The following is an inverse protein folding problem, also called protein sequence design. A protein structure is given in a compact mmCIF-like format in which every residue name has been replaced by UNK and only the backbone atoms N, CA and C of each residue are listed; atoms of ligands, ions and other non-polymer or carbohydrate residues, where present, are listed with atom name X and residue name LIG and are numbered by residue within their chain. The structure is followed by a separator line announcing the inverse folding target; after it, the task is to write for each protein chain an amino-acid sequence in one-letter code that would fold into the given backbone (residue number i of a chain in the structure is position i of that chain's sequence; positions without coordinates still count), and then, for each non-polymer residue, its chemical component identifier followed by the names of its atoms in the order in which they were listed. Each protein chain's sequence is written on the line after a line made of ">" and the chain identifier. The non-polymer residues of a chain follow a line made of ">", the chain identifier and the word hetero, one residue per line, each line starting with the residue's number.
data_IF_465243341744
#
_entry.id   IF_465243341744
#
_cell.length_a   1.000
_cell.length_b   1.000
_cell.length_c   1.000
_cell.angle_alpha   90.00
_cell.angle_beta   90.00
_cell.angle_gamma   90.00
#
_symmetry.space_group_name_H-M   'P 1'
#
loop_
_entity.id
_entity.type
_entity.pdbx_description
1 polymer ?
#
# COMPACT_ATOMS: atom_id res chain seq x y z
N UNK A 1 3.64 7.61 -1.58
CA UNK A 1 3.09 8.61 -2.77
C UNK A 1 3.80 7.40 -4.00
N UNK A 2 2.69 7.75 -5.05
CA UNK A 2 2.79 6.19 -5.97
C UNK A 2 3.56 7.20 -7.37
N UNK A 3 5.02 6.36 -7.74
CA UNK A 3 5.24 6.71 -8.57
C UNK A 3 5.13 7.17 -9.80
N UNK A 4 5.94 8.11 -10.88
CA UNK A 4 4.99 8.30 -12.41
C UNK A 4 5.57 6.79 -12.58
N UNK A 5 4.79 6.60 -13.94
CA UNK A 5 5.12 5.42 -14.89
C UNK A 5 6.74 5.38 -15.44
N UNK A 6 7.45 4.81 -15.64
CA UNK A 6 8.29 4.44 -15.94
C UNK A 6 9.49 4.61 -14.78
N UNK A 7 9.22 5.09 -13.36
CA UNK A 7 10.24 5.88 -12.94
C UNK A 7 11.17 4.13 -12.28
N UNK A 8 10.56 3.65 -12.01
CA UNK A 8 11.17 2.56 -11.02
C UNK A 8 12.28 2.06 -12.00
N UNK A 9 12.19 1.92 -13.21
CA UNK A 9 13.11 1.27 -14.37
C UNK A 9 14.24 2.47 -14.59
N UNK A 10 13.43 4.03 -14.80
CA UNK A 10 14.40 4.65 -14.62
C UNK A 10 15.40 4.55 -13.83
N UNK A 11 15.04 4.35 -12.41
CA UNK A 11 15.94 4.46 -10.92
C UNK A 11 17.03 3.20 -11.26
N UNK A 12 16.71 1.87 -11.90
CA UNK A 12 17.08 0.89 -11.72
C UNK A 12 18.04 0.88 -13.29
N UNK A 13 18.07 1.20 -14.53
CA UNK A 13 18.76 1.84 -15.13
C UNK A 13 20.05 2.78 -14.81
N UNK A 14 19.58 3.68 -14.38
CA UNK A 14 20.47 4.68 -13.47
C UNK A 14 21.21 4.25 -12.71
N UNK A 15 21.35 3.16 -11.70
CA UNK A 15 21.39 2.61 -10.43
C UNK A 15 22.49 1.32 -11.74
N UNK A 16 22.13 0.87 -12.56
CA UNK A 16 23.31 -0.02 -13.38
C UNK A 16 24.44 0.88 -13.78
N UNK A 17 23.61 2.01 -14.60
CA UNK A 17 25.06 3.05 -14.78
C UNK A 17 25.97 3.03 -14.10
N UNK A 18 25.64 3.41 -12.72
CA UNK A 18 26.82 4.00 -11.84
C UNK A 18 27.33 2.61 -10.83
N UNK A 19 27.45 1.38 -11.38
CA UNK A 19 27.45 0.03 -10.59
C UNK A 19 27.37 0.13 -9.71
N UNK A 20 26.11 0.72 -9.21
CA UNK A 20 25.10 1.08 -7.68
C UNK A 20 23.97 -0.59 -7.81
N UNK A 21 23.71 -1.21 -6.64
CA UNK A 21 22.93 -2.00 -6.42
C UNK A 21 21.08 -1.41 -6.70
N UNK A 22 20.36 -1.90 -6.82
CA UNK A 22 19.06 -1.39 -6.87
C UNK A 22 18.23 -2.10 -5.95
N UNK A 23 17.76 -1.27 -4.78
CA UNK A 23 17.31 -2.81 -3.85
C UNK A 23 15.61 -2.12 -3.84
N UNK A 24 15.00 -2.85 -4.13
CA UNK A 24 13.81 -3.00 -3.46
C UNK A 24 12.92 -3.44 -2.70
N UNK A 25 12.73 -2.27 -1.58
CA UNK A 25 11.76 -2.66 -0.39
C UNK A 25 10.46 -2.96 -0.23
N UNK A 26 10.11 -4.09 -0.86
CA UNK A 26 8.89 -4.66 -0.70
C UNK A 26 7.99 -5.04 0.56
N UNK A 27 8.37 -4.78 1.42
CA UNK A 27 8.00 -5.43 2.76
C UNK A 27 6.47 -4.76 3.21
N UNK A 28 5.94 -3.84 2.60
CA UNK A 28 4.70 -2.97 2.81
C UNK A 28 3.77 -3.25 1.30
N UNK A 29 4.64 -3.02 0.53
CA UNK A 29 4.31 -2.69 -0.98
C UNK A 29 3.78 -4.13 -1.84
N UNK A 30 4.68 -5.12 -1.55
CA UNK A 30 4.39 -6.75 -2.41
C UNK A 30 3.74 -7.30 -1.55
N UNK A 31 3.54 -8.22 -1.57
CA UNK A 31 2.41 -9.60 -1.44
C UNK A 31 0.96 -9.16 -1.95
N UNK A 32 0.67 -8.79 -3.13
CA UNK A 32 -0.30 -8.39 -3.34
C UNK A 32 -1.05 -6.80 -3.18
N UNK A 33 -0.51 -6.21 -2.21
CA UNK A 33 -0.94 -5.45 -1.94
C UNK A 33 -1.11 -3.84 -2.76
N UNK A 34 -0.41 -3.95 -3.90
CA UNK A 34 -0.38 -3.11 -4.87
C UNK A 34 -1.12 -3.27 -5.90
N UNK A 35 -1.95 -4.77 -5.90
CA UNK A 35 -2.62 -5.04 -7.00
C UNK A 35 -1.76 -5.87 -7.82
N UNK A 36 -0.53 -6.36 -7.81
CA UNK A 36 0.44 -7.53 -8.34
C UNK A 36 0.82 -8.14 -7.24
N UNK A 37 1.85 -9.25 -7.43
CA UNK A 37 2.27 -9.63 -6.47
C UNK A 37 3.54 -9.11 -6.27
N UNK A 38 4.11 -8.03 -7.28
CA UNK A 38 5.08 -7.16 -6.47
C UNK A 38 4.98 -6.00 -6.99
N UNK A 39 5.13 -4.70 -5.95
CA UNK A 39 5.32 -3.44 -7.08
C UNK A 39 5.85 -3.05 -7.57
N UNK A 40 7.20 -4.01 -7.86
CA UNK A 40 8.45 -3.93 -8.82
C UNK A 40 7.77 -4.17 -10.17
N UNK A 41 6.48 -5.17 -10.07
CA UNK A 41 5.97 -5.21 -11.42
C UNK A 41 5.62 -4.55 -12.57
N UNK A 42 5.56 -3.02 -11.56
CA UNK A 42 5.16 -1.81 -12.37
C UNK A 42 3.70 -1.71 -12.42
N UNK A 43 3.39 -0.87 -13.56
CA UNK A 43 2.43 -0.64 -14.37
C UNK A 43 1.52 -1.44 -15.39
N UNK A 44 2.36 -2.71 -15.51
CA UNK A 44 1.66 -3.87 -16.37
C UNK A 44 0.18 -3.81 -16.36
N UNK A 45 -0.10 -3.36 -17.49
CA UNK A 45 -1.64 -3.34 -17.77
C UNK A 45 -1.64 -4.61 -18.19
N UNK A 46 -1.63 -5.75 -17.28
CA UNK A 46 -1.77 -7.41 -17.35
C UNK A 46 -3.07 -7.55 -17.63
N UNK A 47 -4.30 -7.24 -18.84
CA UNK A 47 -5.62 -7.91 -19.23
C UNK A 47 -5.58 -8.64 -19.42
N UNK A 48 -4.30 -9.48 -19.72
CA UNK A 48 -3.81 -11.11 -20.22
C UNK A 48 -3.71 -11.70 -18.58
N UNK A 49 -4.60 -13.26 -18.79
CA UNK A 49 -4.96 -13.80 -17.47
C UNK A 49 -3.18 -14.46 -17.40
N UNK A 50 -2.60 -14.14 -18.10
CA UNK A 50 -1.17 -14.47 -18.48
C UNK A 50 -0.16 -13.73 -18.17
N UNK A 51 -0.25 -13.18 -16.94
CA UNK A 51 0.98 -12.43 -16.58
C UNK A 51 2.51 -13.01 -16.15
N UNK A 52 2.92 -13.15 -17.44
CA UNK A 52 4.52 -14.23 -17.74
C UNK A 52 5.50 -14.04 -16.54
N UNK A 53 5.12 -13.35 -15.34
CA UNK A 53 5.70 -12.81 -14.32
C UNK A 53 7.00 -12.47 -14.87
N UNK A 54 7.18 -11.60 -15.41
CA UNK A 54 8.32 -10.71 -15.74
C UNK A 54 8.39 -9.26 -15.16
N UNK A 55 9.00 -9.18 -14.16
CA UNK A 55 8.47 -7.94 -13.45
C UNK A 55 9.19 -6.93 -14.55
N UNK A 56 8.57 -5.52 -14.51
CA UNK A 56 8.92 -4.59 -15.33
C UNK A 56 10.30 -4.27 -15.20
N UNK A 57 10.96 -4.79 -13.66
CA UNK A 57 12.20 -4.17 -13.03
C UNK A 57 12.69 -5.18 -12.14
N UNK A 58 13.78 -5.75 -12.61
CA UNK A 58 14.08 -7.00 -11.59
C UNK A 58 15.07 -6.32 -10.62
N UNK A 59 15.00 -6.13 -9.22
CA UNK A 59 16.09 -5.68 -8.28
C UNK A 59 16.93 -6.49 -8.37
N UNK A 60 18.32 -6.13 -8.11
CA UNK A 60 19.15 -6.88 -7.33
C UNK A 60 19.01 -7.36 -6.19
N UNK A 61 18.67 -6.64 -5.14
CA UNK A 61 18.05 -7.41 -4.23
C UNK A 61 16.93 -6.67 -3.48
N UNK A 62 15.54 -8.06 -3.08
CA UNK A 62 14.31 -7.65 -3.14
C UNK A 62 14.00 -8.18 -1.44
N UNK A 63 13.63 -6.87 -0.87
CA UNK A 63 13.13 -7.32 0.90
C UNK A 63 11.81 -7.55 0.80
N UNK A 64 11.10 -8.77 1.19
CA UNK A 64 9.41 -8.87 1.49
C UNK A 64 9.47 -9.39 3.10
N UNK A 65 8.44 -9.05 3.43
CA UNK A 65 8.18 -9.17 4.92
C UNK A 65 5.98 -9.02 5.50
N UNK A 66 5.90 -8.38 6.52
CA UNK A 66 4.49 -7.89 6.66
C UNK A 66 3.69 -9.08 6.00
N UNK A 67 2.90 -8.95 4.90
CA UNK A 67 2.21 -10.05 4.13
C UNK A 67 2.29 -11.41 4.05
N UNK A 68 4.02 -11.70 3.90
CA UNK A 68 4.89 -12.54 4.01
C UNK A 68 4.05 -13.42 4.91
N UNK A 69 4.13 -13.48 5.75
CA UNK A 69 3.34 -13.93 7.49
C UNK A 69 1.97 -14.38 7.13
N UNK A 70 0.98 -14.25 6.26
CA UNK A 70 -0.59 -14.02 5.99
C UNK A 70 -1.14 -13.12 7.46
N UNK A 71 -0.04 -12.67 7.99
CA UNK A 71 -0.46 -11.75 9.64
C UNK A 71 -0.48 -13.14 11.03
N UNK A 72 -0.25 -13.68 10.65
CA UNK A 72 -0.04 -15.41 11.75
C UNK A 72 1.29 -15.14 12.53
N UNK A 73 2.21 -15.83 11.97
CA UNK A 73 3.84 -15.41 12.26
C UNK A 73 4.52 -14.79 11.63
N UNK A 74 5.37 -13.96 12.29
CA UNK A 74 6.43 -12.77 11.74
C UNK A 74 7.57 -13.64 10.71
N UNK A 75 7.76 -13.06 9.74
CA UNK A 75 8.33 -13.70 8.91
C UNK A 75 9.28 -12.81 7.72
N UNK A 76 10.29 -12.96 7.57
CA UNK A 76 11.02 -11.86 6.46
C UNK A 76 11.62 -12.33 5.77
N UNK A 77 11.93 -11.98 4.24
CA UNK A 77 13.24 -12.68 3.58
C UNK A 77 13.61 -11.41 2.56
N UNK A 78 14.97 -11.89 2.79
CA UNK A 78 16.03 -11.07 1.58
C UNK A 78 16.10 -11.78 0.92
N UNK A 79 16.19 -11.79 -0.76
CA UNK A 79 16.23 -12.24 -2.21
C UNK A 79 17.66 -11.48 -3.02
N UNK A 80 18.12 -12.04 -3.30
CA UNK A 80 19.17 -11.65 -4.08
C UNK A 80 19.83 -13.06 -5.21
N UNK A 81 20.82 -12.60 -5.98
CA UNK A 81 21.58 -13.53 -6.95
C UNK A 81 22.73 -14.13 -6.21
N UNK A 82 23.30 -15.18 -6.60
CA UNK A 82 24.55 -15.97 -5.44
C UNK A 82 25.66 -14.57 -5.73
N UNK A 83 25.81 -14.13 -6.46
CA UNK A 83 26.75 -12.96 -6.41
C UNK A 83 26.59 -11.99 -5.35
N UNK A 84 25.83 -11.59 -4.87
CA UNK A 84 25.47 -10.65 -3.67
C UNK A 84 25.33 -11.61 -2.85
N UNK A 85 24.62 -12.71 -2.66
CA UNK A 85 23.95 -13.37 -1.73
C UNK A 85 25.59 -13.92 -0.63
N UNK A 86 26.20 -14.35 -1.61
CA UNK A 86 27.69 -15.38 -1.44
C UNK A 86 28.59 -14.45 -0.34
N UNK A 87 28.22 -12.92 -0.85
CA UNK A 87 29.57 -11.76 0.03
C UNK A 87 29.45 -12.25 1.65
N UNK A 88 28.37 -12.66 1.76
CA UNK A 88 28.25 -12.98 3.18
C UNK A 88 28.74 -13.87 3.83
N UNK A 89 29.63 -14.63 4.45
CA UNK A 89 30.38 -15.78 4.85
C UNK A 89 29.92 -16.82 5.87
N UNK A 90 30.00 -17.13 6.14
CA UNK A 90 29.80 -18.37 7.51
C UNK A 90 30.27 -17.98 8.79
N UNK A 91 29.16 -18.02 9.45
CA UNK A 91 29.62 -16.98 10.50
C UNK A 91 29.26 -15.49 11.23
N UNK A 92 29.34 -14.93 9.34
CA UNK A 92 29.23 -13.59 9.62
C UNK A 92 27.27 -12.68 9.93
N UNK A 93 26.36 -14.09 9.48
CA UNK A 93 25.18 -13.58 9.86
C UNK A 93 24.50 -14.77 10.60
N UNK A 94 23.38 -14.60 11.61
CA UNK A 94 22.73 -14.98 12.31
C UNK A 94 21.79 -14.67 13.15
N UNK A 95 20.66 -15.72 13.45
CA UNK A 95 19.39 -15.08 13.98
C UNK A 95 18.51 -16.49 14.47
N UNK A 96 18.67 -16.25 15.77
CA UNK A 96 17.92 -17.26 16.59
C UNK A 96 16.54 -17.56 16.54
N UNK A 97 15.85 -16.67 15.65
CA UNK A 97 14.15 -17.63 15.29
C UNK A 97 14.18 -17.22 13.75
N UNK A 98 15.06 -16.98 13.04
CA UNK A 98 15.26 -16.29 11.08
C UNK A 98 15.39 -18.19 11.04
N UNK A 99 14.60 -17.99 9.86
CA UNK A 99 14.26 -19.18 9.01
C UNK A 99 13.76 -20.27 9.98
N UNK A 100 12.77 -20.48 11.28
CA UNK A 100 12.59 -21.60 11.73
C UNK A 100 11.83 -22.26 10.35
N UNK A 101 10.96 -23.99 10.88
CA UNK A 101 10.64 -24.10 9.84
C UNK A 101 9.00 -24.23 10.17
N UNK A 102 8.42 -23.49 11.48
CA UNK A 102 6.67 -22.97 11.51
C UNK A 102 7.00 -22.13 10.80
N UNK A 103 7.27 -20.54 10.67
CA UNK A 103 7.51 -19.86 9.84
C UNK A 103 7.39 -19.75 8.68
N UNK A 104 8.40 -20.44 8.15
CA UNK A 104 8.65 -20.80 6.62
C UNK A 104 7.40 -21.44 6.17
N UNK A 105 6.89 -22.49 7.27
CA UNK A 105 5.72 -23.25 6.46
C UNK A 105 4.09 -22.44 6.12
N UNK A 106 4.15 -21.08 7.29
CA UNK A 106 3.18 -20.35 7.27
C UNK A 106 3.21 -19.46 6.20
N UNK A 107 4.54 -18.96 5.96
CA UNK A 107 4.75 -18.31 4.68
C UNK A 107 4.15 -18.79 3.46
N UNK A 108 4.52 -20.29 3.40
CA UNK A 108 4.57 -20.72 2.07
C UNK A 108 2.71 -20.78 2.54
N UNK A 109 2.13 -21.54 3.07
CA UNK A 109 0.67 -21.43 2.98
C UNK A 109 -0.26 -20.19 2.68
N UNK A 110 0.52 -19.08 3.11
CA UNK A 110 -0.01 -17.64 2.91
C UNK A 110 0.15 -17.04 1.56
N UNK A 111 1.55 -17.75 0.81
CA UNK A 111 1.82 -17.36 -0.64
C UNK A 111 0.66 -18.10 -1.36
N UNK A 112 0.23 -19.90 -1.43
CA UNK A 112 -0.91 -20.24 -1.75
C UNK A 112 -1.99 -19.62 -1.66
N UNK A 113 -2.84 -19.21 -0.78
CA UNK A 113 -3.79 -18.28 -0.55
C UNK A 113 -3.48 -16.71 -1.66
N UNK A 114 -2.52 -16.40 -1.11
CA UNK A 114 -2.53 -15.10 -2.31
C UNK A 114 -3.00 -15.87 -3.32
N UNK A 115 -2.32 -17.05 -4.26
CA UNK A 115 -2.77 -17.32 -5.22
C UNK A 115 -3.84 -17.58 -5.21
N UNK A 116 -4.39 -18.71 -5.08
CA UNK A 116 -5.12 -19.43 -5.24
C UNK A 116 -6.75 -18.86 -5.04
N UNK A 117 -6.85 -17.73 -4.20
CA UNK A 117 -7.92 -17.03 -3.68
C UNK A 117 -7.86 -15.22 -4.76
N UNK A 118 -6.87 -14.98 -5.85
CA UNK A 118 -6.27 -13.94 -6.67
C UNK A 118 -6.48 -12.72 -6.11
N UNK A 119 -5.92 -12.59 -4.67
CA UNK A 119 -5.30 -11.66 -3.94
C UNK A 119 -5.36 -10.28 -4.68
N UNK A 120 -4.07 -10.45 -5.63
CA UNK A 120 -3.56 -9.40 -6.28
C UNK A 120 -4.32 -8.57 -7.33
N UNK A 121 -5.58 -9.05 -7.64
CA UNK A 121 -6.67 -9.18 -8.67
C UNK A 121 -7.45 -8.42 -7.92
N UNK A 122 -8.13 -8.68 -7.08
CA UNK A 122 -8.86 -8.44 -6.21
C UNK A 122 -8.43 -7.17 -5.77
N UNK A 123 -7.06 -7.38 -5.09
CA UNK A 123 -6.57 -5.84 -5.23
C UNK A 123 -6.49 -4.61 -5.75
N UNK A 124 -6.40 -5.05 -7.23
CA UNK A 124 -6.04 -4.18 -8.19
C UNK A 124 -7.74 -3.74 -8.35
N UNK A 125 -8.71 -4.55 -8.80
CA UNK A 125 -10.10 -3.94 -8.99
C UNK A 125 -10.64 -3.24 -7.84
N UNK A 126 -10.68 -3.41 -6.60
CA UNK A 126 -11.16 -2.90 -5.13
C UNK A 126 -10.69 -1.42 -5.17
N UNK A 127 -8.91 -1.25 -5.52
CA UNK A 127 -8.40 -0.30 -5.50
C UNK A 127 -8.76 0.77 -6.36
N UNK A 128 -9.30 0.32 -7.62
CA UNK A 128 -9.64 1.40 -8.86
C UNK A 128 -11.07 1.65 -8.04
N UNK A 129 -12.09 0.89 -7.36
CA UNK A 129 -13.49 1.13 -6.90
C UNK A 129 -12.70 2.36 -5.82
N UNK A 130 -12.27 1.96 -4.85
CA UNK A 130 -12.12 2.85 -3.61
C UNK A 130 -11.70 4.60 -4.18
N UNK A 131 -10.91 4.25 -5.54
CA UNK A 131 -10.07 5.82 -5.73
C UNK A 131 -11.24 6.51 -6.43
N UNK A 132 -12.10 5.86 -7.31
CA UNK A 132 -13.14 6.37 -7.84
C UNK A 132 -14.83 6.58 -7.11
N UNK A 133 -15.03 6.06 -5.87
CA UNK A 133 -15.69 6.35 -4.70
C UNK A 133 -15.39 7.55 -4.18
N UNK A 134 -13.71 7.63 -3.62
CA UNK A 134 -12.78 9.34 -3.48
C UNK A 134 -13.05 9.91 -4.03
N UNK A 135 -12.89 10.14 -5.48
CA UNK A 135 -13.43 10.76 -6.27
C UNK A 135 -14.40 11.57 -6.59
N UNK A 136 -15.50 10.68 -5.59
CA UNK A 136 -17.02 11.67 -6.19
C UNK A 136 -16.96 12.25 -4.84
N UNK A 137 -16.34 11.69 -3.64
CA UNK A 137 -16.93 13.29 -2.64
C UNK A 137 -16.53 14.37 -2.95
N UNK A 138 -17.53 15.56 -2.76
CA UNK A 138 -17.09 16.98 -3.01
C UNK A 138 -17.29 17.00 -1.27
N UNK A 139 -16.04 17.66 -1.22
CA UNK A 139 -15.45 18.12 0.14
C UNK A 139 -14.62 18.99 0.28
N UNK A 140 -14.20 20.23 0.89
CA UNK A 140 -13.15 20.72 0.84
C UNK A 140 -12.16 20.61 1.64
N UNK A 141 -12.91 19.80 2.16
CA UNK A 141 -12.16 19.65 3.27
C UNK A 141 -10.90 17.88 2.71
N UNK A 142 -11.16 17.46 1.46
CA UNK A 142 -10.84 16.33 0.97
C UNK A 142 -9.42 17.21 -0.23
N UNK A 143 -8.27 17.01 0.44
CA UNK A 143 -7.38 17.98 -0.24
C UNK A 143 -7.08 16.88 -1.95
N UNK A 144 -7.05 15.31 -1.87
CA UNK A 144 -6.59 14.25 -3.07
C UNK A 144 -6.70 13.24 -2.09
N UNK A 145 -6.63 12.66 -2.94
CA UNK A 145 -6.46 10.81 -2.89
C UNK A 145 -5.39 10.21 -3.78
N UNK A 146 -4.86 9.09 -3.31
CA UNK A 146 -3.97 8.31 -4.12
C UNK A 146 -3.72 7.13 -3.80
N UNK A 147 -3.20 6.28 -4.77
CA UNK A 147 -2.76 4.54 -3.94
C UNK A 147 -2.62 3.77 -5.31
N UNK A 148 -2.64 2.40 -4.81
CA UNK A 148 -2.57 1.75 -5.66
C UNK A 148 -2.53 0.07 -5.23
N UNK A 149 -3.29 -0.49 -5.85
CA UNK A 149 -4.40 -1.72 -5.22
C UNK A 149 -4.94 -1.43 -4.03
N UNK A 150 -4.84 -2.11 -2.99
CA UNK A 150 -5.23 -1.64 -2.00
C UNK A 150 -4.46 -1.44 -0.75
N UNK A 151 -3.43 -0.05 -1.51
CA UNK A 151 -2.97 1.05 -0.72
C UNK A 151 -2.91 2.41 -0.87
N UNK A 152 -4.26 2.95 -0.28
CA UNK A 152 -4.63 4.18 -0.55
C UNK A 152 -4.16 5.41 0.62
N UNK A 153 -3.98 6.24 0.30
CA UNK A 153 -4.22 7.56 1.18
C UNK A 153 -5.24 8.64 0.91
N UNK A 154 -5.98 9.23 1.57
CA UNK A 154 -6.65 10.56 1.87
C UNK A 154 -5.85 11.47 2.37
N UNK A 155 -5.91 12.32 1.56
CA UNK A 155 -5.12 13.65 2.53
C UNK A 155 -6.79 14.49 2.33
N UNK A 156 -6.29 15.44 4.05
CA UNK A 156 -7.21 16.05 4.75
C UNK A 156 -6.35 17.30 4.87
N UNK A 157 -7.21 18.73 4.16
CA UNK A 157 -6.59 19.99 4.29
C UNK A 157 -7.49 20.23 6.11
N UNK A 158 -6.36 20.75 6.30
CA UNK A 158 -6.36 21.23 8.13
C UNK A 158 -8.06 22.17 8.02
N UNK A 159 -8.76 21.81 8.74
CA UNK A 159 -10.23 22.85 8.55
C UNK A 159 -10.54 23.40 10.25
N UNK A 160 -11.56 24.09 10.43
CA UNK A 160 -11.92 24.87 11.30
C UNK A 160 -13.69 23.83 11.01
N UNK A 161 -13.95 23.21 12.20
CA UNK A 161 -15.20 22.88 12.61
C UNK A 161 -15.73 23.78 13.55
N UNK A 162 -16.81 24.16 14.33
CA UNK A 162 -17.43 24.91 15.27
C UNK A 162 -16.57 25.37 16.11
N UNK A 163 -15.74 25.88 15.82
CA UNK A 163 -14.63 27.06 16.42
C UNK A 163 -13.34 26.33 16.93
N UNK A 164 -12.93 25.06 16.17
CA UNK A 164 -12.39 24.55 16.39
C UNK A 164 -10.80 24.22 15.49
N UNK A 165 -9.76 23.96 15.57
CA UNK A 165 -9.11 23.32 14.28
C UNK A 165 -9.06 22.15 14.46
N UNK A 166 -9.11 21.25 13.52
CA UNK A 166 -9.77 19.95 13.07
C UNK A 166 -8.28 19.18 11.82
N UNK A 167 -8.28 18.23 12.10
CA UNK A 167 -7.07 17.50 12.02
C UNK A 167 -7.66 15.89 10.83
N UNK A 168 -6.63 15.11 10.29
CA UNK A 168 -7.22 14.01 9.78
C UNK A 168 -7.52 13.05 11.35
N UNK A 169 -6.59 13.33 12.29
CA UNK A 169 -6.88 12.57 13.37
C UNK A 169 -8.69 13.08 13.48
N UNK A 170 -9.01 14.16 13.94
CA UNK A 170 -10.34 14.60 14.16
C UNK A 170 -11.40 13.52 13.14
N UNK A 171 -11.09 13.47 11.56
CA UNK A 171 -11.82 12.77 11.08
C UNK A 171 -11.66 11.24 11.27
N UNK A 172 -10.70 10.60 11.37
CA UNK A 172 -10.51 9.07 12.03
C UNK A 172 -11.17 9.05 13.08
N UNK A 173 -11.11 9.61 14.71
CA UNK A 173 -12.06 9.36 15.57
C UNK A 173 -13.21 9.18 15.19
N UNK A 174 -14.26 10.53 13.78
CA UNK A 174 -15.74 10.17 13.89
C UNK A 174 -15.57 8.97 12.92
N UNK A 175 -14.91 8.57 12.20
CA UNK A 175 -14.78 7.50 11.12
C UNK A 175 -14.62 6.03 12.12
N UNK A 176 -14.28 5.98 13.74
CA UNK A 176 -14.21 5.04 14.31
C UNK A 176 -15.63 5.10 15.12
N UNK A 177 -15.69 6.10 15.42
CA UNK A 177 -17.22 6.18 15.75
C UNK A 177 -18.62 5.85 14.82
N UNK A 178 -18.02 6.02 13.77
CA UNK A 178 -19.26 5.29 12.79
C UNK A 178 -18.50 3.79 12.08
N UNK A 179 -18.21 3.07 13.31
CA UNK A 179 -17.85 1.41 12.91
C UNK A 179 -16.14 1.85 11.85
N UNK A 180 -16.03 2.51 11.36
CA UNK A 180 -14.74 2.22 10.73
C UNK A 180 -13.09 2.63 11.40
N UNK A 181 -12.29 1.59 11.57
CA UNK A 181 -10.80 2.10 12.21
C UNK A 181 -9.92 2.57 11.03
N UNK A 182 -9.47 3.81 11.26
CA UNK A 182 -8.44 4.27 10.35
C UNK A 182 -7.49 5.13 11.32
N UNK A 183 -6.48 5.05 10.66
CA UNK A 183 -4.99 5.78 11.29
C UNK A 183 -4.70 6.51 10.70
N UNK A 184 -4.45 7.96 11.40
CA UNK A 184 -3.55 9.16 10.26
C UNK A 184 -2.16 8.31 10.27
N UNK A 185 -1.64 9.13 9.17
CA UNK A 185 0.14 8.60 9.14
C UNK A 185 0.28 10.35 8.82
N UNK A 186 1.49 11.14 9.80
CA UNK A 186 1.17 12.78 9.64
C UNK A 186 0.18 13.14 10.36
N UNK A 187 -0.26 14.42 10.26
CA UNK A 187 -1.59 15.19 10.32
C UNK A 187 -2.41 15.51 9.89
N UNK A 188 -2.19 15.06 8.44
CA UNK A 188 -3.50 15.30 7.49
C UNK A 188 -3.41 14.51 6.70
N UNK A 189 -2.66 12.92 6.47
CA UNK A 189 -2.96 12.04 5.87
C UNK A 189 -3.87 10.82 6.11
N UNK A 190 -4.95 10.35 6.22
CA UNK A 190 -5.40 9.08 6.41
C UNK A 190 -4.80 8.25 5.96
N UNK A 191 -4.23 6.55 5.91
CA UNK A 191 -4.33 5.66 4.98
C UNK A 191 -5.01 4.82 5.38
N UNK A 192 -5.72 3.89 4.12
CA UNK A 192 -6.31 2.63 4.09
C UNK A 192 -6.07 1.59 3.65
N UNK A 193 -6.23 0.72 4.27
CA UNK A 193 -4.94 -0.42 3.72
C UNK A 193 -5.99 -1.95 4.02
N UNK A 194 -7.23 -2.02 3.81
CA UNK A 194 -7.78 -3.50 4.30
C UNK A 194 -7.56 -4.55 4.05
N UNK A 195 -7.79 -5.57 4.58
CA UNK A 195 -7.36 -7.38 4.52
C UNK A 195 -7.65 -6.87 2.60
N UNK A 196 -6.40 -8.38 2.60
CA UNK A 196 -6.63 -7.83 1.00
C UNK A 196 -7.65 -8.91 0.18
N UNK A 197 -8.62 -10.41 1.11
CA UNK A 197 -9.84 -10.82 1.12
C UNK A 197 -11.26 -9.60 1.48
N UNK A 198 -11.02 -8.54 1.23
CA UNK A 198 -11.92 -7.46 1.72
C UNK A 198 -12.99 -8.00 0.38
N UNK A 199 -14.38 -7.93 0.35
CA UNK A 199 -15.38 -7.94 -0.86
C UNK A 199 -15.48 -6.69 -1.42
N UNK A 200 -16.51 -6.87 -2.07
CA UNK A 200 -16.98 -5.65 -2.87
C UNK A 200 -17.80 -4.45 -2.27
N UNK A 201 -18.71 -5.30 -1.58
CA UNK A 201 -19.55 -4.88 -0.74
C UNK A 201 -19.54 -4.48 0.58
N UNK A 202 -18.33 -4.92 1.06
CA UNK A 202 -17.53 -4.38 2.38
C UNK A 202 -16.92 -3.32 2.36
N UNK A 203 -16.32 -3.04 1.15
CA UNK A 203 -15.84 -1.83 0.57
C UNK A 203 -16.66 -0.80 0.22
N UNK A 204 -17.48 -0.97 -0.30
CA UNK A 204 -18.45 -0.04 -0.74
C UNK A 204 -19.20 0.64 0.58
N UNK A 205 -19.35 -0.39 1.58
CA UNK A 205 -20.01 -0.40 3.21
C UNK A 205 -18.88 0.88 3.55
N UNK A 206 -17.72 0.66 3.49
CA UNK A 206 -16.77 0.84 4.02
C UNK A 206 -16.39 2.76 3.61
N UNK A 207 -16.74 3.08 2.20
CA UNK A 207 -16.56 4.36 1.21
C UNK A 207 -17.72 4.55 2.11
N UNK A 208 -18.78 3.87 1.94
CA UNK A 208 -20.37 5.13 2.37
C UNK A 208 -20.14 5.53 3.74
N UNK A 209 -19.43 5.21 4.82
CA UNK A 209 -18.99 5.29 5.82
C UNK A 209 -18.05 6.39 5.78
N UNK A 210 -16.96 6.36 5.04
CA UNK A 210 -16.06 7.55 5.03
C UNK A 210 -16.54 8.91 4.16
N UNK A 211 -17.57 8.64 3.39
CA UNK A 211 -17.95 10.04 2.62
C UNK A 211 -18.93 10.58 3.61
N UNK A 212 -20.03 9.84 4.19
CA UNK A 212 -20.68 10.13 5.42
C UNK A 212 -19.94 11.05 6.47
N UNK A 213 -18.87 10.34 7.05
CA UNK A 213 -18.02 10.96 8.21
C UNK A 213 -17.35 12.34 6.88
N UNK A 214 -16.88 12.04 6.32
CA UNK A 214 -16.22 13.43 5.38
C UNK A 214 -17.00 14.35 5.32
N UNK A 215 -18.41 14.09 4.70
CA UNK A 215 -19.65 15.20 4.37
C UNK A 215 -20.53 15.77 5.54
N UNK A 216 -19.89 15.05 6.78
CA UNK A 216 -20.59 15.88 8.20
C UNK A 216 -20.23 16.82 8.52
N UNK A 217 -18.33 17.05 8.27
CA UNK A 217 -17.91 18.14 8.36
C UNK A 217 -18.24 19.65 7.63
N UNK A 218 -19.48 19.68 7.44
CA UNK A 218 -19.41 20.40 6.49
C UNK A 218 -19.00 21.67 6.48
N UNK A 219 -18.15 22.51 5.89
CA UNK A 219 -17.42 23.82 6.04
C UNK A 219 -17.43 24.40 4.94
N UNK A 220 -18.08 25.51 5.11
CA UNK A 220 -18.09 26.28 4.42
C UNK A 220 -16.81 27.44 4.53
N UNK A 221 -16.16 26.95 3.83
CA UNK A 221 -14.24 27.69 3.06
C UNK A 221 -15.12 29.23 3.06
N UNK A 222 -14.77 30.03 3.90
CA UNK A 222 -14.56 31.15 4.20
C UNK A 222 -13.13 31.64 3.00
N UNK A 223 -13.49 32.20 1.61
CA UNK A 223 -12.38 32.23 1.16
C UNK A 223 -11.36 33.12 1.93
N UNK A 224 -9.88 32.27 2.44
CA UNK A 224 -8.43 33.40 3.15
C UNK A 224 -8.44 33.76 1.58
N UNK A 225 -8.19 34.52 1.29
CA UNK A 225 -7.59 34.88 0.07
C UNK A 225 -6.17 34.52 0.25
N UNK A 226 -5.63 34.14 -1.04
CA UNK A 226 -4.30 33.67 -1.14
C UNK A 226 -3.60 35.03 -0.74
N UNK A 227 -2.95 35.55 0.10
CA UNK A 227 -1.58 36.61 -0.04
C UNK A 227 -0.65 36.02 -0.50
N UNK A 228 -0.49 36.64 -1.78
CA UNK A 228 1.01 36.26 -3.00
C UNK A 228 2.22 36.75 -1.65
#
# INVERSE_FOLDING_TARGET
>A
MVPDEGYLKKASELCKKHNALFIADEVQTGIARTGRLLATCGNCTCEDKSCSGTPEVKPDILILGKALSGGVLPVSAVLANDEIMLCIKPGEHGSTFGGNPLANKVAIAALQVVKEEKLAENAYQLGILFRERMGNINSPILETYRGKGLLNAVVITPFEFKGENKTAMDVCLKLRDNGLLAKPTHDHIIRFAPPLVITEAELHAACDIIEATILSFNVQISHVDAVI
#
